data_IF_883127576498
#
_entry.id   IF_883127576498
#
_cell.length_a   1.000
_cell.length_b   1.000
_cell.length_c   1.000
_cell.angle_alpha   90.00
_cell.angle_beta   90.00
_cell.angle_gamma   90.00
#
_symmetry.space_group_name_H-M   'P 1'
#
loop_
_entity.id
_entity.type
_entity.pdbx_description
1 polymer ?
#
# COMPACT_ATOMS: atom_id res chain seq x y z
N UNK A 1 35.78 -33.99 -46.08
CA UNK A 1 35.30 -33.65 -44.88
C UNK A 1 35.54 -31.90 -44.51
N UNK A 2 35.03 -31.06 -44.40
CA UNK A 2 34.78 -29.92 -43.19
C UNK A 2 33.35 -29.19 -43.91
N UNK A 3 32.72 -28.62 -42.59
CA UNK A 3 31.32 -28.64 -42.24
C UNK A 3 31.24 -27.04 -42.93
N UNK A 4 30.13 -26.33 -43.43
CA UNK A 4 29.56 -25.09 -43.18
C UNK A 4 28.87 -24.75 -42.13
N UNK A 5 29.59 -23.72 -41.55
CA UNK A 5 29.06 -22.70 -39.90
C UNK A 5 27.82 -22.10 -40.50
N UNK A 6 26.67 -22.37 -39.59
CA UNK A 6 25.71 -21.74 -40.16
C UNK A 6 25.48 -20.45 -39.30
N UNK A 7 25.79 -19.07 -39.72
CA UNK A 7 25.31 -17.92 -39.37
C UNK A 7 24.16 -17.21 -39.17
N UNK A 8 23.61 -17.51 -38.52
CA UNK A 8 22.33 -17.06 -38.14
C UNK A 8 22.15 -15.89 -38.12
N UNK A 9 21.53 -15.12 -39.37
CA UNK A 9 21.02 -13.73 -39.76
C UNK A 9 20.05 -13.34 -38.17
N UNK A 10 20.13 -12.66 -37.53
CA UNK A 10 19.51 -11.85 -36.89
C UNK A 10 18.96 -11.29 -37.50
N UNK A 11 17.35 -11.64 -37.54
CA UNK A 11 16.46 -11.02 -38.19
C UNK A 11 15.99 -9.68 -36.68
N UNK A 12 16.84 -8.84 -37.32
CA UNK A 12 15.84 -7.58 -36.85
C UNK A 12 14.74 -6.89 -36.97
N UNK A 13 13.95 -8.24 -36.32
CA UNK A 13 12.32 -7.67 -36.07
C UNK A 13 12.68 -6.05 -35.14
N UNK A 14 12.38 -5.50 -35.89
CA UNK A 14 11.85 -4.37 -35.34
C UNK A 14 10.70 -4.19 -34.73
N UNK A 15 10.55 -4.70 -33.39
CA UNK A 15 9.44 -4.82 -33.00
C UNK A 15 8.83 -3.13 -32.61
N UNK A 16 7.78 -3.28 -34.12
CA UNK A 16 6.66 -1.79 -33.52
C UNK A 16 6.79 -1.49 -32.08
N UNK A 17 6.74 -0.71 -31.57
CA UNK A 17 6.81 0.13 -30.47
C UNK A 17 5.38 -0.32 -30.18
N UNK A 18 4.28 -1.58 -29.93
CA UNK A 18 3.38 -1.62 -29.64
C UNK A 18 3.34 -0.38 -28.45
N UNK A 19 2.52 0.32 -28.51
CA UNK A 19 1.46 1.41 -27.31
C UNK A 19 1.52 0.48 -26.42
N UNK A 20 2.28 0.93 -25.48
CA UNK A 20 2.00 0.51 -24.13
C UNK A 20 0.76 0.51 -23.71
N UNK A 21 -0.66 -0.60 -23.82
CA UNK A 21 -1.00 -0.54 -22.84
C UNK A 21 -1.64 0.82 -21.78
N UNK A 22 -2.49 1.61 -22.48
CA UNK A 22 -2.72 3.06 -21.61
C UNK A 22 -2.88 2.71 -19.94
N UNK A 23 -2.16 3.27 -19.09
CA UNK A 23 -1.84 4.14 -18.26
C UNK A 23 -2.95 3.13 -17.25
N UNK A 24 -2.57 2.25 -16.66
CA UNK A 24 -3.39 1.19 -16.14
C UNK A 24 -3.61 1.74 -14.17
N UNK A 25 -4.59 2.51 -14.32
CA UNK A 25 -4.60 3.64 -13.24
C UNK A 25 -5.33 2.43 -12.03
N UNK A 26 -4.35 2.01 -11.13
CA UNK A 26 -4.82 1.10 -10.19
C UNK A 26 -6.33 1.39 -9.39
N UNK A 27 -6.85 0.66 -9.09
CA UNK A 27 -8.40 0.63 -8.26
C UNK A 27 -7.83 0.30 -6.88
N UNK A 28 -8.66 1.00 -5.94
CA UNK A 28 -9.22 0.41 -4.59
C UNK A 28 -10.67 0.62 -4.71
N UNK A 29 -10.82 -0.83 -3.86
CA UNK A 29 -12.52 -1.15 -3.84
C UNK A 29 -13.17 -0.95 -2.47
N UNK A 30 -13.99 -0.84 -2.71
CA UNK A 30 -14.58 -0.31 -0.99
C UNK A 30 -14.26 -1.35 -0.30
N UNK A 31 -14.43 -2.65 -0.73
CA UNK A 31 -14.12 -3.63 0.12
C UNK A 31 -12.96 -4.10 0.78
N UNK A 32 -11.92 -3.75 -0.14
CA UNK A 32 -10.44 -3.36 0.51
C UNK A 32 -10.55 -2.28 1.28
N UNK A 33 -10.95 -1.14 0.81
CA UNK A 33 -11.01 -0.58 1.66
C UNK A 33 -11.44 -0.70 3.10
N UNK A 34 -12.77 -1.00 3.30
CA UNK A 34 -13.19 -1.00 4.58
C UNK A 34 -12.32 -2.00 5.55
N UNK A 35 -12.01 -3.13 4.83
CA UNK A 35 -10.58 -4.61 4.92
C UNK A 35 -9.74 -4.11 6.00
N UNK A 36 -9.22 -2.78 4.96
CA UNK A 36 -7.93 -2.26 5.89
C UNK A 36 -8.45 -2.06 7.04
N UNK A 37 -9.71 -0.82 6.87
CA UNK A 37 -9.97 -0.28 8.41
C UNK A 37 -10.30 -1.21 9.50
N UNK A 38 -10.85 -2.43 9.18
CA UNK A 38 -11.31 -3.21 10.18
C UNK A 38 -9.67 -3.88 10.73
N UNK A 39 -8.82 -4.31 9.86
CA UNK A 39 -7.63 -5.08 10.04
C UNK A 39 -6.87 -4.17 10.96
N UNK A 40 -6.83 -2.24 10.45
CA UNK A 40 -6.35 -1.43 11.37
C UNK A 40 -7.01 -1.60 13.36
N UNK A 41 -7.91 -1.19 12.95
CA UNK A 41 -8.64 -1.67 14.05
C UNK A 41 -8.57 -2.72 15.25
N UNK A 42 -8.23 -4.19 14.39
CA UNK A 42 -7.68 -5.39 15.39
C UNK A 42 -6.59 -5.47 15.58
N UNK A 43 -5.38 -4.90 14.73
CA UNK A 43 -3.86 -4.55 14.65
C UNK A 43 -3.96 -3.54 15.92
N UNK A 44 -4.45 -2.12 16.28
CA UNK A 44 -4.61 -1.84 17.53
C UNK A 44 -5.04 -1.73 18.52
N UNK A 45 -5.99 -3.06 18.36
CA UNK A 45 -6.63 -3.38 19.76
C UNK A 45 -5.60 -4.35 20.23
N UNK A 46 -5.11 -4.97 19.37
CA UNK A 46 -3.76 -6.48 19.64
C UNK A 46 -2.81 -5.59 19.99
N UNK A 47 -2.43 -4.55 19.71
CA UNK A 47 -0.95 -3.41 19.90
C UNK A 47 -1.62 -3.00 21.57
N UNK A 48 -2.51 -2.38 21.55
CA UNK A 48 -3.07 -2.31 23.25
C UNK A 48 -3.03 -2.94 24.33
N UNK A 49 -3.35 -4.79 23.99
CA UNK A 49 -3.46 -5.45 24.59
C UNK A 49 -1.95 -6.27 25.19
N UNK A 50 -0.68 -6.00 24.12
CA UNK A 50 -0.02 -6.76 23.99
C UNK A 50 1.39 -5.74 24.17
N UNK A 51 1.85 -4.56 23.59
CA UNK A 51 2.13 -3.36 23.74
C UNK A 51 3.61 -3.89 22.53
N UNK A 52 3.26 -4.59 21.98
CA UNK A 52 4.13 -5.06 21.00
C UNK A 52 4.00 -4.23 19.24
N UNK A 53 5.14 -3.18 19.80
CA UNK A 53 5.37 -2.12 18.59
C UNK A 53 6.01 -2.64 17.06
N UNK A 54 6.39 -4.04 17.48
CA UNK A 54 7.33 -4.73 16.40
C UNK A 54 5.87 -5.09 15.61
N UNK A 55 5.29 -5.69 15.54
CA UNK A 55 4.00 -6.60 15.33
C UNK A 55 2.73 -5.50 15.10
N UNK A 56 2.86 -4.36 15.10
CA UNK A 56 2.18 -3.42 15.06
C UNK A 56 2.16 -2.60 13.93
N UNK A 57 3.53 -2.53 13.99
CA UNK A 57 4.13 -1.95 12.17
C UNK A 57 4.73 -3.21 11.36
N UNK A 58 4.38 -3.99 11.85
CA UNK A 58 4.59 -5.50 10.96
C UNK A 58 3.28 -5.57 9.88
N UNK A 59 1.63 -5.38 10.40
CA UNK A 59 0.37 -5.44 10.59
C UNK A 59 0.13 -4.00 9.65
N UNK A 60 0.81 -2.29 10.07
CA UNK A 60 0.35 -1.93 9.02
C UNK A 60 0.94 -1.35 7.82
N UNK A 61 2.74 -2.02 7.97
CA UNK A 61 3.45 -2.10 6.46
C UNK A 61 2.76 -3.35 5.75
N UNK A 62 2.50 -4.60 5.75
CA UNK A 62 1.28 -5.04 5.08
C UNK A 62 -0.21 -5.08 4.35
N UNK A 63 -0.79 -4.04 5.50
CA UNK A 63 -2.02 -3.67 5.19
C UNK A 63 -1.85 -2.21 3.57
N UNK A 64 -0.95 -1.60 4.65
CA UNK A 64 -0.29 -0.38 3.59
C UNK A 64 -0.04 -0.50 2.00
N UNK A 65 0.30 -2.09 1.72
CA UNK A 65 0.68 -3.00 0.27
C UNK A 65 -0.42 -3.00 -0.39
N UNK A 66 -1.80 -3.04 0.05
CA UNK A 66 -3.19 -2.85 -0.50
C UNK A 66 -3.65 -2.00 -0.71
N UNK A 67 -3.11 -0.97 -0.61
CA UNK A 67 -3.42 0.61 -0.60
C UNK A 67 -2.83 0.97 -1.59
N UNK A 68 -3.09 1.24 -3.08
CA UNK A 68 -2.11 1.55 -4.39
C UNK A 68 -0.65 3.11 -3.42
N UNK A 69 0.21 2.78 -3.82
CA UNK A 69 0.92 3.57 -3.55
C UNK A 69 1.23 3.54 -1.98
N UNK A 70 0.21 2.83 -1.29
CA UNK A 70 0.61 2.74 0.03
C UNK A 70 1.55 2.64 0.98
N UNK A 71 2.42 1.57 0.51
CA UNK A 71 4.04 1.74 1.49
C UNK A 71 4.94 2.93 0.99
N UNK A 72 4.81 3.83 0.42
CA UNK A 72 5.23 4.97 -0.06
C UNK A 72 5.03 5.86 0.69
N UNK A 73 3.53 6.17 1.07
CA UNK A 73 2.92 7.65 0.87
C UNK A 73 2.28 7.14 1.99
N UNK A 74 1.62 6.33 2.89
CA UNK A 74 1.00 6.06 3.75
C UNK A 74 1.51 5.27 5.03
N UNK A 75 2.55 4.42 4.92
CA UNK A 75 2.99 3.64 6.18
C UNK A 75 4.04 4.67 6.51
N UNK A 76 4.83 5.94 6.32
CA UNK A 76 5.71 6.59 6.78
C UNK A 76 4.83 7.22 7.68
N UNK A 77 3.62 7.93 7.76
CA UNK A 77 2.57 8.79 8.56
C UNK A 77 2.05 8.14 9.33
N UNK A 78 1.77 6.53 8.85
CA UNK A 78 1.30 5.91 10.26
C UNK A 78 2.39 5.06 11.01
N UNK A 79 3.49 5.11 10.73
CA UNK A 79 4.04 4.77 11.70
C UNK A 79 4.64 6.20 12.61
N UNK A 80 4.62 7.04 12.28
CA UNK A 80 4.63 8.45 13.36
C UNK A 80 3.48 8.44 14.21
N UNK A 81 2.13 8.17 13.54
CA UNK A 81 0.86 8.05 14.52
C UNK A 81 1.32 7.40 15.43
N UNK A 82 1.88 6.02 15.30
CA UNK A 82 2.12 4.86 16.79
C UNK A 82 2.93 5.76 17.67
N UNK A 83 3.48 6.76 17.45
CA UNK A 83 3.84 7.90 18.88
C UNK A 83 3.11 8.58 19.60
N UNK A 84 1.57 8.54 18.97
CA UNK A 84 0.73 8.85 20.23
C UNK A 84 0.01 7.59 20.55
N UNK A 85 -0.14 6.55 20.52
CA UNK A 85 0.15 5.71 21.81
C UNK A 85 0.68 5.71 23.33
N UNK A 86 0.39 5.91 24.10
CA UNK A 86 0.86 6.09 25.53
C UNK A 86 0.23 5.12 26.48
N UNK A 87 1.02 3.84 26.77
CA UNK A 87 0.10 2.59 27.32
C UNK A 87 -0.26 3.42 28.58
N UNK A 88 0.02 4.45 29.30
CA UNK A 88 -0.18 5.16 30.70
C UNK A 88 -1.77 6.22 30.54
N UNK A 89 -1.62 5.97 29.45
CA UNK A 89 -2.90 7.79 29.25
C UNK A 89 -4.33 6.82 28.66
N UNK A 90 -5.24 6.43 29.84
CA UNK A 90 -6.57 5.86 29.28
C UNK A 90 -7.24 6.41 27.76
N UNK A 91 -7.57 6.30 26.54
CA UNK A 91 -7.94 6.41 25.41
C UNK A 91 -6.78 7.02 24.35
N UNK A 92 -5.29 6.46 25.13
CA UNK A 92 -4.16 7.03 23.59
C UNK A 92 -4.66 6.07 22.19
N UNK A 93 -4.79 5.08 22.62
CA UNK A 93 -5.25 3.73 22.00
C UNK A 93 -6.17 4.05 21.02
N UNK A 94 -7.26 4.72 21.37
CA UNK A 94 -8.47 5.02 20.14
C UNK A 94 -8.11 6.73 19.40
N UNK A 95 -6.92 7.04 19.87
CA UNK A 95 -7.07 8.30 19.34
C UNK A 95 -5.74 7.96 18.14
N UNK A 96 -4.93 7.24 18.66
CA UNK A 96 -3.72 6.70 17.77
C UNK A 96 -4.66 6.36 16.55
N UNK A 97 -5.62 4.95 16.84
CA UNK A 97 -6.38 4.51 15.59
C UNK A 97 -7.23 5.64 14.90
N UNK A 98 -8.30 6.44 15.17
CA UNK A 98 -8.95 7.73 14.44
C UNK A 98 -7.84 8.38 13.69
N UNK A 99 -6.62 8.60 14.50
CA UNK A 99 -5.48 9.44 13.43
C UNK A 99 -5.07 8.39 11.94
N UNK A 100 -4.59 7.17 12.58
CA UNK A 100 -4.20 6.48 11.16
C UNK A 100 -5.60 6.47 10.12
N UNK A 101 -6.79 6.06 10.54
CA UNK A 101 -8.12 6.30 9.80
C UNK A 101 -8.26 7.34 9.16
N UNK A 102 -8.17 8.62 9.71
CA UNK A 102 -8.24 9.83 9.19
C UNK A 102 -7.10 9.79 8.22
N UNK A 103 -6.14 9.75 8.46
CA UNK A 103 -5.13 9.41 7.31
C UNK A 103 -5.08 8.82 5.87
N UNK A 104 -5.63 7.76 6.46
CA UNK A 104 -6.18 6.50 5.55
C UNK A 104 -7.12 7.53 4.36
N UNK A 105 -8.63 7.95 4.85
CA UNK A 105 -9.38 8.59 4.14
C UNK A 105 -8.47 9.67 3.27
N UNK A 106 -8.12 10.46 4.12
CA UNK A 106 -7.44 11.26 3.19
C UNK A 106 -6.12 11.28 2.06
N UNK A 107 -5.32 10.20 2.61
CA UNK A 107 -4.95 9.89 1.25
C UNK A 107 -5.83 9.11 0.10
N UNK A 108 -6.87 8.38 0.76
CA UNK A 108 -7.90 8.07 -0.69
C UNK A 108 -8.44 9.22 -1.50
N UNK A 109 -9.07 10.17 -0.51
CA UNK A 109 -9.66 11.44 -1.03
C UNK A 109 -8.51 11.51 -2.14
N UNK A 110 -7.06 12.37 -1.63
CA UNK A 110 -6.34 13.00 -2.45
C UNK A 110 -5.70 12.10 -3.51
N UNK A 111 -5.89 11.06 -3.52
CA UNK A 111 -5.32 9.78 -4.61
C UNK A 111 -6.20 9.78 -6.18
N UNK A 112 -7.79 9.94 -5.69
CA UNK A 112 -8.83 9.85 -6.42
C UNK A 112 -9.13 11.01 -7.38
N UNK A 113 -8.40 12.42 -6.33
CA UNK A 113 -8.80 13.98 -6.63
C UNK A 113 -7.54 14.06 -7.86
N UNK A 114 -6.26 13.43 -7.63
CA UNK A 114 -5.27 13.05 -8.58
C UNK A 114 -5.51 12.93 -9.14
N UNK A 115 -6.62 11.27 -9.57
CA UNK A 115 -6.03 10.71 -10.46
C UNK A 115 -5.32 9.22 -10.50
N UNK A 116 -4.50 9.41 -9.29
CA UNK A 116 -3.95 8.76 -9.10
C UNK A 116 -3.72 6.91 -9.05
N UNK A 117 -5.27 6.85 -8.74
CA UNK A 117 -6.10 5.97 -8.41
C UNK A 117 -7.61 6.07 -8.58
N UNK A 118 -8.28 5.02 -8.56
CA UNK A 118 -9.39 4.91 -9.22
C UNK A 118 -10.14 4.10 -7.61
N UNK A 119 -11.52 4.52 -6.93
CA UNK A 119 -12.37 4.36 -5.80
C UNK A 119 -13.74 3.63 -6.21
N UNK A 120 -13.62 2.92 -5.96
CA UNK A 120 -15.28 2.01 -6.80
C UNK A 120 -15.64 0.91 -5.76
#
# INVERSE_FOLDING_TARGET
>A
MRKPRRQTALQVESLESKAAPSSFVPVLTQNTFNNVVQQIDLAAGNYAKTHNAKQFDARLAQLSTRIPFGQAQLLPTWRENESIYNGTRDGSGAVMVQEIQANLILYVRAGVQSGAFRFR
#
